data_IF_797919315321
#
_entry.id   IF_797919315321
#
_cell.length_a   1.000
_cell.length_b   1.000
_cell.length_c   1.000
_cell.angle_alpha   90.00
_cell.angle_beta   90.00
_cell.angle_gamma   90.00
#
_symmetry.space_group_name_H-M   'P 1'
#
loop_
_entity.id
_entity.type
_entity.pdbx_description
1 polymer ?
#
# COMPACT_ATOMS: atom_id res chain seq x y z
N UNK A 1 -64.21 20.40 -24.71
CA UNK A 1 -64.11 19.42 -24.06
C UNK A 1 -62.60 18.87 -24.33
N UNK A 2 -60.99 19.00 -24.07
CA UNK A 2 -59.86 18.90 -24.21
C UNK A 2 -59.23 17.70 -23.40
N UNK A 3 -58.93 16.94 -24.46
CA UNK A 3 -57.60 15.73 -23.68
C UNK A 3 -56.34 16.05 -24.23
N UNK A 4 -55.60 16.43 -23.70
CA UNK A 4 -54.47 16.22 -24.34
C UNK A 4 -53.30 15.05 -24.36
N UNK A 5 -52.88 14.76 -24.63
CA UNK A 5 -51.58 13.65 -24.69
C UNK A 5 -50.42 14.12 -25.53
N UNK A 6 -48.57 13.73 -24.99
CA UNK A 6 -47.65 13.20 -25.03
C UNK A 6 -46.47 13.95 -24.16
N UNK A 7 -46.79 12.76 -23.60
CA UNK A 7 -45.49 13.09 -22.43
C UNK A 7 -44.13 13.18 -22.55
N UNK A 8 -43.00 14.10 -22.92
CA UNK A 8 -41.46 14.14 -23.10
C UNK A 8 -41.31 13.86 -21.26
N UNK A 9 -40.96 13.09 -21.16
CA UNK A 9 -39.42 12.17 -20.51
C UNK A 9 -38.49 12.31 -20.43
N UNK A 10 -38.37 13.57 -19.85
CA UNK A 10 -36.80 14.39 -19.91
C UNK A 10 -36.10 12.64 -19.16
N UNK A 11 -35.14 12.17 -19.98
CA UNK A 11 -33.86 11.52 -19.51
C UNK A 11 -32.80 12.95 -19.34
N UNK A 12 -32.25 13.50 -18.35
CA UNK A 12 -31.19 13.95 -17.89
C UNK A 12 -30.05 13.28 -16.92
N UNK A 13 -29.34 12.37 -18.15
CA UNK A 13 -28.36 11.50 -16.93
C UNK A 13 -27.36 12.02 -16.54
N UNK A 14 -27.78 12.59 -15.37
CA UNK A 14 -27.06 12.79 -14.40
C UNK A 14 -25.84 12.40 -14.38
N UNK A 15 -24.69 12.69 -14.77
CA UNK A 15 -23.51 12.02 -14.63
C UNK A 15 -23.02 12.09 -13.50
N UNK A 16 -23.25 10.79 -12.91
CA UNK A 16 -22.91 10.49 -11.29
C UNK A 16 -21.46 10.36 -11.32
N UNK A 17 -21.27 11.12 -10.13
CA UNK A 17 -19.45 11.57 -10.25
C UNK A 17 -19.03 9.99 -10.07
N UNK A 18 -18.07 9.59 -10.84
CA UNK A 18 -17.54 8.23 -10.45
C UNK A 18 -16.94 8.81 -9.50
N UNK A 19 -17.29 7.74 -8.11
CA UNK A 19 -16.69 7.74 -6.95
C UNK A 19 -14.86 7.33 -7.38
N UNK A 20 -14.14 8.61 -7.34
CA UNK A 20 -13.11 7.91 -7.37
C UNK A 20 -12.45 7.13 -6.34
N UNK A 21 -11.81 5.67 -6.81
CA UNK A 21 -11.52 4.96 -5.38
C UNK A 21 -10.33 5.12 -4.44
N UNK A 22 -10.82 5.67 -3.41
CA UNK A 22 -10.28 6.79 -2.28
C UNK A 22 -8.64 5.59 -2.87
N UNK A 23 -7.30 6.53 -3.28
CA UNK A 23 -6.01 6.42 -3.37
C UNK A 23 -5.91 5.77 -1.88
N UNK A 24 -5.16 4.61 -1.63
CA UNK A 24 -4.72 4.01 -0.31
C UNK A 24 -3.74 5.24 0.07
N UNK A 25 -3.78 6.11 1.20
CA UNK A 25 -3.47 6.92 1.58
C UNK A 25 -1.75 6.73 2.32
N UNK A 26 -0.97 7.70 1.79
CA UNK A 26 0.34 7.67 2.64
C UNK A 26 0.05 7.05 4.23
N UNK A 27 0.96 6.83 4.69
CA UNK A 27 1.32 6.16 6.10
C UNK A 27 2.42 6.96 6.49
N UNK A 28 2.10 8.07 6.86
CA UNK A 28 3.42 8.53 7.92
C UNK A 28 3.99 8.01 8.72
N UNK A 29 5.25 7.69 9.41
CA UNK A 29 5.99 7.38 10.57
C UNK A 29 5.91 8.19 11.45
N UNK A 30 5.32 7.68 12.36
CA UNK A 30 4.98 8.71 13.65
C UNK A 30 5.96 7.99 15.02
N UNK A 31 6.10 8.93 15.58
CA UNK A 31 6.72 8.49 17.12
C UNK A 31 5.93 8.06 18.08
N UNK A 32 5.70 6.66 18.62
CA UNK A 32 4.17 6.06 18.91
C UNK A 32 4.30 7.09 20.25
N UNK A 33 4.97 7.38 20.70
CA UNK A 33 5.08 7.94 22.13
C UNK A 33 4.38 9.60 21.87
N UNK A 34 5.07 10.47 21.08
CA UNK A 34 4.32 11.52 20.76
C UNK A 34 3.77 11.83 19.97
N UNK A 35 3.25 10.97 18.97
CA UNK A 35 2.28 11.45 17.76
C UNK A 35 3.23 12.11 16.68
N UNK A 36 4.63 12.45 17.33
CA UNK A 36 5.44 13.25 16.44
C UNK A 36 5.79 12.33 14.74
N UNK A 37 5.40 13.10 13.84
CA UNK A 37 6.00 13.06 12.38
C UNK A 37 7.87 12.74 12.23
N UNK A 38 7.66 11.78 12.26
CA UNK A 38 9.47 11.12 11.93
C UNK A 38 9.65 10.90 10.27
N UNK A 39 8.75 10.53 9.43
CA UNK A 39 9.04 10.78 7.76
C UNK A 39 7.82 10.33 7.37
N UNK A 40 7.30 11.00 6.18
CA UNK A 40 6.65 10.68 4.64
C UNK A 40 6.95 10.13 3.96
N UNK A 41 7.12 9.02 3.94
CA UNK A 41 8.18 8.09 2.65
C UNK A 41 7.36 7.94 1.27
N UNK A 42 5.49 8.02 1.41
CA UNK A 42 4.60 8.26 0.51
C UNK A 42 4.20 7.00 0.79
N UNK A 43 3.61 5.98 -0.36
CA UNK A 43 2.97 4.81 -0.27
C UNK A 43 4.01 3.70 0.04
N UNK A 44 4.24 3.12 1.28
CA UNK A 44 4.83 2.17 1.71
C UNK A 44 4.01 1.21 2.55
N UNK A 45 4.15 -0.01 2.21
CA UNK A 45 3.27 -0.80 3.43
C UNK A 45 4.49 -1.25 4.22
N UNK A 46 4.47 -1.14 5.58
CA UNK A 46 5.21 -2.24 6.40
C UNK A 46 4.77 -3.82 6.74
N UNK A 47 6.21 -4.37 6.07
CA UNK A 47 6.21 -5.64 6.79
C UNK A 47 5.52 -5.45 8.21
N UNK A 48 4.85 -6.94 8.39
CA UNK A 48 4.25 -6.97 9.66
C UNK A 48 5.68 -7.37 10.41
N UNK A 49 6.29 -6.83 11.66
CA UNK A 49 7.13 -7.16 12.29
C UNK A 49 6.52 -8.24 13.80
N UNK A 50 7.88 -9.03 14.42
CA UNK A 50 7.49 -10.35 14.92
C UNK A 50 7.90 -9.35 16.64
N UNK A 51 9.24 -9.21 16.44
CA UNK A 51 9.41 -8.39 17.78
C UNK A 51 9.52 -7.03 17.49
N UNK A 52 9.94 -5.76 19.03
CA UNK A 52 10.67 -4.80 18.96
C UNK A 52 11.84 -4.46 18.13
N UNK A 53 12.64 -5.25 18.13
CA UNK A 53 13.92 -5.41 17.74
C UNK A 53 14.25 -5.79 15.98
N UNK A 54 13.09 -6.40 15.40
CA UNK A 54 13.25 -6.32 14.38
C UNK A 54 13.33 -5.22 13.56
N UNK A 55 14.15 -5.28 12.14
CA UNK A 55 14.17 -4.15 11.24
C UNK A 55 12.84 -3.71 10.73
N UNK A 56 12.85 -2.57 10.82
CA UNK A 56 11.65 -1.85 9.74
C UNK A 56 11.98 -2.08 8.58
N UNK A 57 10.94 -2.99 7.69
CA UNK A 57 10.51 -3.39 6.64
C UNK A 57 9.92 -2.79 6.07
N UNK A 58 10.08 -1.96 4.62
CA UNK A 58 8.67 -1.50 4.06
C UNK A 58 8.54 -1.95 2.73
N UNK A 59 7.47 -2.30 2.04
CA UNK A 59 7.49 -2.94 0.61
C UNK A 59 5.98 -2.36 0.07
N UNK A 60 6.46 -2.32 -1.36
CA UNK A 60 5.07 -1.27 -1.75
C UNK A 60 5.33 -2.74 -3.70
N UNK A 61 4.20 -2.33 -4.14
CA UNK A 61 4.47 -2.88 -5.47
C UNK A 61 5.00 -1.92 -6.44
N UNK A 62 5.98 -2.39 -6.97
CA UNK A 62 7.00 -1.91 -8.04
C UNK A 62 5.57 -1.90 -9.66
N UNK A 63 6.12 -1.00 -10.46
CA UNK A 63 5.24 -0.60 -11.65
C UNK A 63 5.41 -2.21 -12.50
N UNK A 64 6.33 -2.78 -12.50
CA UNK A 64 7.04 -4.37 -12.95
C UNK A 64 6.43 -5.21 -12.51
N UNK A 65 5.55 -5.08 -11.25
CA UNK A 65 4.72 -6.31 -10.62
C UNK A 65 5.73 -7.03 -9.15
N UNK A 66 6.63 -6.66 -9.43
CA UNK A 66 8.03 -7.05 -8.48
C UNK A 66 7.40 -6.55 -7.19
N UNK A 67 7.61 -7.07 -5.80
CA UNK A 67 7.32 -6.84 -4.60
C UNK A 67 9.22 -5.57 -4.37
N UNK A 68 8.70 -4.66 -4.39
CA UNK A 68 10.41 -3.83 -3.75
C UNK A 68 10.32 -3.61 -2.42
N UNK A 69 11.47 -3.92 -1.91
CA UNK A 69 11.45 -3.53 -0.50
C UNK A 69 12.53 -2.90 -0.10
N UNK A 70 12.35 -2.07 1.11
CA UNK A 70 13.23 -1.50 1.43
C UNK A 70 13.42 -0.81 2.72
N UNK A 71 14.55 -0.60 3.34
CA UNK A 71 14.57 -0.09 4.77
C UNK A 71 14.57 1.38 4.70
N UNK A 72 13.01 1.68 5.42
CA UNK A 72 13.03 3.26 5.75
C UNK A 72 14.28 4.39 6.85
N UNK A 73 14.97 5.12 6.23
CA UNK A 73 15.41 6.03 6.61
C UNK A 73 14.94 7.30 6.77
N UNK A 74 14.65 7.11 8.31
CA UNK A 74 13.37 8.57 9.20
C UNK A 74 14.42 9.42 8.79
N UNK A 75 15.80 9.82 9.40
CA UNK A 75 16.47 11.02 9.20
C UNK A 75 16.62 11.50 7.92
N UNK A 76 16.63 11.00 6.97
CA UNK A 76 16.91 10.95 5.47
C UNK A 76 15.41 10.99 5.32
N UNK A 77 14.06 11.05 5.63
CA UNK A 77 12.88 10.79 5.06
C UNK A 77 12.52 10.00 3.48
N UNK A 78 13.63 8.93 3.44
CA UNK A 78 13.33 7.78 2.15
C UNK A 78 12.96 6.53 2.73
N UNK A 79 12.72 6.10 1.62
CA UNK A 79 13.07 4.36 1.72
C UNK A 79 14.43 3.80 0.80
N UNK A 80 15.38 3.41 1.33
CA UNK A 80 16.47 2.78 1.09
C UNK A 80 15.64 1.53 0.05
N UNK A 81 16.10 1.16 -1.05
CA UNK A 81 15.56 -0.05 -1.55
C UNK A 81 16.76 -0.83 -1.72
N UNK A 82 16.17 -2.03 -0.89
CA UNK A 82 17.51 -3.30 -0.93
C UNK A 82 16.84 -4.50 -1.44
N UNK A 83 15.83 -4.32 -2.39
CA UNK A 83 15.67 -5.64 -3.47
C UNK A 83 14.15 -5.57 -4.15
N UNK A 84 14.02 -6.02 -5.10
CA UNK A 84 13.01 -6.20 -5.86
C UNK A 84 12.48 -7.57 -6.09
N UNK A 85 11.42 -8.39 -5.29
CA UNK A 85 11.10 -9.82 -5.52
C UNK A 85 10.12 -10.27 -6.70
N UNK A 86 10.22 -10.95 -7.44
CA UNK A 86 9.25 -11.45 -8.00
C UNK A 86 8.38 -12.63 -7.65
N UNK A 87 6.61 -12.06 -7.58
CA UNK A 87 5.84 -13.34 -7.51
C UNK A 87 5.49 -13.42 -5.91
N UNK A 88 6.08 -12.37 -5.18
CA UNK A 88 5.63 -12.26 -3.84
C UNK A 88 4.52 -11.14 -3.54
N UNK A 89 3.45 -11.46 -2.98
CA UNK A 89 2.35 -10.34 -2.13
C UNK A 89 3.04 -9.38 -0.93
N UNK A 90 2.18 -8.36 -1.47
CA UNK A 90 2.19 -7.16 -0.31
C UNK A 90 2.15 -7.24 1.08
N UNK A 91 1.84 -8.38 1.58
CA UNK A 91 1.53 -9.11 2.99
C UNK A 91 2.97 -9.64 4.36
N UNK A 92 3.98 -9.13 4.07
CA UNK A 92 4.97 -9.41 3.73
C UNK A 92 5.51 -9.55 5.98
N UNK A 93 6.04 -10.59 6.30
CA UNK A 93 6.47 -10.65 7.51
C UNK A 93 7.69 -10.45 8.28
N UNK A 94 8.17 -9.72 9.06
CA UNK A 94 9.90 -9.95 9.13
C UNK A 94 9.87 -10.20 10.57
N UNK A 95 10.54 -10.82 10.89
CA UNK A 95 11.37 -11.85 11.87
C UNK A 95 12.82 -12.29 12.00
N UNK A 96 13.78 -12.90 12.92
CA UNK A 96 15.29 -13.60 12.36
C UNK A 96 15.61 -13.57 11.24
N UNK A 97 15.82 -11.91 11.18
CA UNK A 97 16.35 -11.77 9.71
C UNK A 97 16.09 -11.85 8.10
N UNK A 98 14.71 -12.55 8.54
CA UNK A 98 13.74 -12.67 7.29
C UNK A 98 12.36 -11.98 6.54
N UNK A 99 12.32 -11.00 5.51
CA UNK A 99 11.20 -11.33 5.45
C UNK A 99 10.76 -12.34 4.65
N UNK A 100 9.02 -12.63 5.40
CA UNK A 100 8.17 -13.83 4.98
C UNK A 100 6.85 -13.15 3.67
N UNK A 101 6.81 -13.46 2.47
CA UNK A 101 5.59 -12.83 2.32
C UNK A 101 5.12 -14.19 1.37
N UNK A 102 3.71 -14.39 1.37
CA UNK A 102 2.77 -15.06 0.36
C UNK A 102 3.12 -15.16 -0.85
N UNK A 103 3.43 -15.95 -2.30
CA UNK A 103 3.30 -15.85 -3.54
C UNK A 103 1.72 -16.08 -4.10
N UNK A 104 2.11 -15.56 -5.17
CA UNK A 104 0.54 -15.67 -5.57
C UNK A 104 0.32 -17.17 -6.26
N UNK A 105 1.51 -18.01 -6.25
CA UNK A 105 0.91 -19.79 -6.64
C UNK A 105 0.10 -20.13 -5.00
N UNK A 106 0.43 -19.34 -4.12
CA UNK A 106 -0.58 -19.88 -2.54
C UNK A 106 1.08 -20.56 -1.89
N UNK A 107 2.31 -20.05 -2.26
CA UNK A 107 3.28 -21.18 -1.44
C UNK A 107 3.81 -19.78 -0.62
N UNK A 108 4.58 -19.48 0.19
CA UNK A 108 5.47 -18.99 0.75
C UNK A 108 6.80 -17.92 0.09
N UNK A 109 7.03 -17.24 -0.19
CA UNK A 109 8.73 -16.64 -0.40
C UNK A 109 9.51 -16.14 0.96
N UNK A 110 10.67 -16.20 1.46
CA UNK A 110 11.66 -16.09 2.09
C UNK A 110 12.79 -15.48 1.66
N UNK A 111 12.70 -14.56 2.24
CA UNK A 111 14.69 -13.59 2.20
C UNK A 111 15.06 -12.86 2.78
N UNK A 112 16.44 -13.33 2.65
CA UNK A 112 17.23 -13.01 3.67
C UNK A 112 17.51 -11.75 3.71
N UNK A 113 17.21 -10.58 4.60
CA UNK A 113 17.82 -9.51 5.29
C UNK A 113 19.04 -9.33 5.70
N UNK A 114 20.03 -8.29 5.16
CA UNK A 114 21.06 -8.61 5.06
C UNK A 114 21.70 -7.15 5.89
#
# INVERSE_FOLDING_TARGET
MTVIDLGELRDDPTRVPSTRRPRPAARPYLDAATDRLLADLGRWELAVWSDRDDPLIGTRRGRDGRLVVAEPDLGAARARVIGALPGLLDDGRVGEGVLVCRRADGGFGLWRLR
#
